data_IF_863931914181
#
_entry.id   IF_863931914181
#
_cell.length_a   1.000
_cell.length_b   1.000
_cell.length_c   1.000
_cell.angle_alpha   90.00
_cell.angle_beta   90.00
_cell.angle_gamma   90.00
#
_symmetry.space_group_name_H-M   'P 1'
#
loop_
_entity.id
_entity.type
_entity.pdbx_description
1 polymer ?
#
# COMPACT_ATOMS: atom_id res chain seq x y z
N UNK A 1 -9.02 -11.54 9.82
CA UNK A 1 -9.95 -12.61 9.76
C UNK A 1 -10.95 -12.41 9.92
N UNK A 2 -12.29 -12.66 9.27
CA UNK A 2 -13.27 -12.68 10.14
C UNK A 2 -13.69 -14.10 10.17
N UNK A 3 -14.18 -13.74 10.89
CA UNK A 3 -14.71 -15.61 12.14
C UNK A 3 -16.65 -14.81 12.60
N UNK A 4 -17.19 -16.03 12.11
CA UNK A 4 -19.06 -15.86 12.63
C UNK A 4 -18.49 -16.22 14.38
N UNK A 5 -19.61 -15.19 14.74
CA UNK A 5 -18.99 -15.09 16.70
C UNK A 5 -20.92 -15.63 17.41
N UNK A 6 -20.60 -16.21 18.85
CA UNK A 6 -19.57 -15.13 19.57
C UNK A 6 -18.25 -15.88 19.53
N UNK A 7 -17.19 -15.35 19.51
CA UNK A 7 -15.41 -15.63 19.70
C UNK A 7 -15.03 -15.22 20.80
N UNK A 8 -14.42 -16.50 21.90
CA UNK A 8 -13.05 -16.22 22.30
C UNK A 8 -11.98 -16.35 22.05
N UNK A 9 -10.90 -15.53 22.25
CA UNK A 9 -9.69 -15.45 22.32
C UNK A 9 -8.72 -15.52 23.21
N UNK A 10 -7.63 -16.65 23.04
CA UNK A 10 -6.68 -16.58 24.45
C UNK A 10 -5.53 -16.59 23.97
N UNK A 11 -5.10 -15.77 24.68
CA UNK A 11 -3.20 -15.03 24.50
C UNK A 11 -2.72 -15.96 24.89
N UNK A 12 -1.09 -15.65 24.23
CA UNK A 12 0.01 -16.37 24.52
C UNK A 12 0.29 -16.74 26.33
N UNK A 13 0.06 -15.23 26.72
CA UNK A 13 -0.02 -15.12 28.63
C UNK A 13 -0.99 -15.46 28.79
N UNK A 14 -2.34 -16.28 28.42
CA UNK A 14 -3.43 -17.52 29.21
C UNK A 14 -4.50 -16.50 29.30
N UNK A 15 -4.68 -14.80 29.12
CA UNK A 15 -5.59 -13.66 29.11
C UNK A 15 -6.61 -14.07 27.96
N UNK A 16 -7.55 -14.39 28.39
CA UNK A 16 -8.85 -14.73 27.40
C UNK A 16 -9.63 -13.31 27.23
N UNK A 17 -10.10 -13.47 26.15
CA UNK A 17 -10.89 -11.71 25.81
C UNK A 17 -12.00 -12.57 24.67
N UNK A 18 -13.77 -12.41 25.15
CA UNK A 18 -14.60 -12.67 24.48
C UNK A 18 -15.38 -11.29 23.38
N UNK A 19 -15.61 -11.88 22.22
CA UNK A 19 -16.44 -10.62 21.61
C UNK A 19 -18.20 -11.39 21.43
N UNK A 20 -19.30 -10.59 21.75
CA UNK A 20 -20.24 -10.95 21.89
C UNK A 20 -21.13 -11.28 20.16
N UNK A 21 -20.14 -10.45 19.09
CA UNK A 21 -20.77 -10.32 17.92
C UNK A 21 -21.18 -11.16 17.06
N UNK A 22 -22.19 -11.29 16.26
CA UNK A 22 -22.47 -12.53 15.12
C UNK A 22 -20.96 -12.49 14.09
N UNK A 23 -20.31 -11.54 13.86
CA UNK A 23 -19.12 -11.57 13.28
C UNK A 23 -17.90 -10.97 13.62
N UNK A 24 -16.93 -11.10 13.70
CA UNK A 24 -15.70 -10.43 14.64
C UNK A 24 -14.55 -10.95 13.97
N UNK A 25 -14.22 -9.58 13.65
CA UNK A 25 -13.11 -9.50 12.83
C UNK A 25 -11.45 -9.66 13.73
N UNK A 26 -10.82 -10.76 13.54
CA UNK A 26 -9.26 -11.33 14.52
C UNK A 26 -8.32 -10.42 13.23
N UNK A 27 -7.55 -9.85 14.58
CA UNK A 27 -6.12 -9.40 13.92
C UNK A 27 -5.47 -9.99 13.42
N UNK A 28 -4.57 -10.60 12.34
CA UNK A 28 -3.77 -11.55 11.78
C UNK A 28 -2.18 -11.20 11.49
N UNK A 29 -2.43 -9.63 11.86
CA UNK A 29 -1.24 -8.27 11.35
C UNK A 29 -0.26 -8.19 12.49
N UNK A 30 -0.79 -8.43 13.84
CA UNK A 30 -0.06 -7.87 14.73
C UNK A 30 -0.27 -6.24 14.81
N UNK A 31 -0.85 -5.76 14.19
CA UNK A 31 -0.57 -4.32 14.26
C UNK A 31 -1.71 -3.47 14.96
N UNK A 32 -2.72 -4.07 15.42
CA UNK A 32 -4.28 -3.56 16.21
C UNK A 32 -3.52 -2.89 17.35
N UNK A 33 -3.94 -2.07 17.71
CA UNK A 33 -3.62 -1.03 19.33
C UNK A 33 -5.07 -2.15 20.24
N UNK A 34 -5.99 -2.92 19.59
CA UNK A 34 -7.07 -3.57 20.36
C UNK A 34 -6.94 -4.88 19.88
N UNK A 35 -5.60 -5.71 19.98
CA UNK A 35 -5.28 -7.19 20.11
C UNK A 35 -6.32 -7.68 20.96
N UNK A 36 -6.76 -8.83 20.82
CA UNK A 36 -6.85 -9.77 19.30
C UNK A 36 -7.53 -9.17 18.39
N UNK A 37 -8.42 -7.89 18.28
CA UNK A 37 -9.47 -7.71 17.55
C UNK A 37 -9.03 -6.82 16.56
N UNK A 38 -9.11 -6.91 15.49
CA UNK A 38 -8.77 -6.18 13.78
C UNK A 38 -9.39 -4.46 14.17
N UNK A 39 -8.88 -3.40 14.38
CA UNK A 39 -8.70 -2.50 14.23
C UNK A 39 -8.86 -1.45 12.70
N UNK A 40 -8.58 -2.33 11.75
CA UNK A 40 -7.73 -1.83 10.13
C UNK A 40 -6.82 -1.22 10.45
N UNK A 41 -5.42 -1.20 11.24
CA UNK A 41 -4.85 -1.02 11.31
C UNK A 41 -3.45 -1.68 10.20
N UNK A 42 -3.64 -2.59 9.55
CA UNK A 42 -3.46 -3.41 8.52
C UNK A 42 -3.43 -2.49 7.20
N UNK A 43 -3.90 -1.31 7.37
CA UNK A 43 -4.63 -0.55 6.18
C UNK A 43 -3.91 0.68 6.44
N UNK A 44 -3.07 0.70 7.10
CA UNK A 44 -2.22 1.93 7.51
C UNK A 44 -0.99 1.96 6.51
N UNK A 45 -1.17 2.84 5.34
CA UNK A 45 0.30 3.05 4.37
C UNK A 45 1.00 3.39 5.17
N UNK A 46 2.53 3.89 4.95
CA UNK A 46 3.54 4.27 5.75
C UNK A 46 3.25 5.44 6.02
N UNK A 47 3.83 6.16 6.40
CA UNK A 47 4.44 8.03 6.04
C UNK A 47 5.10 7.65 4.82
N UNK A 48 4.54 8.26 3.79
CA UNK A 48 5.65 8.86 2.88
C UNK A 48 6.53 9.72 3.64
N UNK A 49 7.76 8.99 3.45
CA UNK A 49 9.34 9.60 4.29
C UNK A 49 8.91 11.24 3.56
N UNK A 50 8.97 11.72 5.18
CA UNK A 50 8.67 13.40 4.56
C UNK A 50 10.37 13.82 3.14
N UNK A 51 9.16 14.03 2.19
CA UNK A 51 10.34 14.34 1.00
C UNK A 51 10.71 15.40 1.48
N UNK A 52 12.39 15.08 1.89
CA UNK A 52 13.64 15.66 2.50
C UNK A 52 13.64 16.82 1.58
N UNK A 53 13.42 18.38 1.43
CA UNK A 53 13.16 19.19 0.24
C UNK A 53 14.83 19.22 0.07
N UNK A 54 15.30 19.03 -0.87
CA UNK A 54 16.65 19.45 -1.29
C UNK A 54 17.13 17.71 -2.33
N UNK A 55 16.95 17.63 -3.85
CA UNK A 55 17.34 17.13 -4.70
C UNK A 55 16.39 17.50 -5.86
N UNK A 56 16.87 18.51 -5.75
CA UNK A 56 16.62 19.10 -7.42
C UNK A 56 17.37 18.15 -8.65
N UNK A 57 16.87 16.61 -8.79
CA UNK A 57 17.10 16.18 -10.16
C UNK A 57 17.12 17.23 -11.07
N UNK A 58 18.21 17.76 -11.48
CA UNK A 58 18.39 17.88 -12.59
C UNK A 58 18.26 17.00 -13.91
N UNK A 59 18.05 16.67 -14.83
CA UNK A 59 17.85 15.81 -15.94
C UNK A 59 17.68 16.90 -17.06
N UNK A 60 18.56 17.49 -17.72
CA UNK A 60 18.26 18.26 -18.80
C UNK A 60 18.37 17.03 -20.15
N UNK A 61 17.33 17.20 -20.83
CA UNK A 61 17.46 16.75 -22.28
C UNK A 61 16.75 15.50 -22.67
N UNK A 62 15.47 15.64 -23.17
CA UNK A 62 14.48 14.88 -24.25
C UNK A 62 13.91 15.90 -25.12
N UNK A 63 14.53 16.80 -25.74
CA UNK A 63 13.71 17.58 -26.74
C UNK A 63 12.99 16.58 -27.71
N UNK A 64 11.55 16.79 -27.73
CA UNK A 64 10.35 16.04 -28.35
C UNK A 64 10.60 15.98 -29.71
N UNK A 65 10.91 15.04 -30.68
CA UNK A 65 10.81 15.21 -32.18
C UNK A 65 9.27 15.85 -32.59
N UNK A 66 10.20 16.77 -33.45
CA UNK A 66 9.40 17.74 -34.60
C UNK A 66 9.48 16.61 -35.88
N UNK A 67 8.74 15.48 -35.72
CA UNK A 67 8.56 14.92 -37.01
C UNK A 67 8.05 16.28 -38.54
N UNK A 68 9.15 16.42 -39.13
CA UNK A 68 9.22 17.10 -40.78
C UNK A 68 9.37 16.33 -41.50
N UNK A 69 7.86 15.70 -42.35
CA UNK A 69 7.60 15.29 -43.12
C UNK A 69 8.38 15.61 -44.79
N UNK A 70 9.57 15.98 -44.59
CA UNK A 70 10.06 16.86 -46.39
C UNK A 70 11.53 15.85 -46.40
N UNK A 71 11.83 15.87 -47.99
CA UNK A 71 10.63 16.04 -48.85
C UNK A 71 12.27 15.24 -49.74
N UNK A 72 11.54 14.35 -51.02
CA UNK A 72 12.40 13.75 -52.29
C UNK A 72 13.97 13.02 -52.02
N UNK A 73 14.41 12.07 -52.89
CA UNK A 73 15.50 11.98 -53.53
C UNK A 73 15.96 10.64 -53.50
N UNK A 74 16.00 9.76 -54.32
CA UNK A 74 16.29 9.63 -55.84
C UNK A 74 17.14 7.92 -55.89
N UNK A 75 17.12 7.15 -57.20
CA UNK A 75 17.38 6.51 -57.69
C UNK A 75 18.36 5.21 -57.21
N UNK A 76 18.50 4.04 -57.20
CA UNK A 76 19.26 3.12 -58.87
C UNK A 76 18.50 2.23 -58.92
N UNK A 77 18.04 2.02 -59.77
CA UNK A 77 18.36 0.92 -60.69
C UNK A 77 17.15 0.83 -62.20
#
# INVERSE_FOLDING_TARGET
MLVEGPVTVTGDDGVSVTSERFMVAVCTCRRSRAYPWCDTSHRRRAPEPLRRPGRTDTTPGADGSRSTCDDKGGDPE
#
